data_IF_738197109888
#
_entry.id   IF_738197109888
#
_cell.length_a   1.000
_cell.length_b   1.000
_cell.length_c   1.000
_cell.angle_alpha   90.00
_cell.angle_beta   90.00
_cell.angle_gamma   90.00
#
_symmetry.space_group_name_H-M   'P 1'
#
loop_
_entity.id
_entity.type
_entity.pdbx_description
1 polymer ?
#
# COMPACT_ATOMS: atom_id res chain seq x y z
N UNK A 1 4.16 -24.93 3.89
CA UNK A 1 3.59 -24.47 4.94
C UNK A 1 2.87 -23.13 5.08
N UNK A 2 1.40 -22.88 4.36
CA UNK A 2 0.66 -22.26 4.33
C UNK A 2 0.32 -21.32 6.24
N UNK A 3 0.86 -20.79 6.82
CA UNK A 3 0.63 -20.38 8.38
C UNK A 3 -0.82 -19.71 8.19
N UNK A 4 -1.46 -20.35 9.46
CA UNK A 4 -2.86 -19.97 9.54
C UNK A 4 -3.16 -18.33 9.63
N UNK A 5 -3.94 -18.08 9.71
CA UNK A 5 -4.47 -16.11 10.03
C UNK A 5 -3.57 -16.11 11.48
N UNK A 6 -4.47 -16.90 12.65
CA UNK A 6 -4.02 -16.32 13.95
C UNK A 6 -2.29 -16.15 13.79
N UNK A 7 -1.62 -17.13 13.40
CA UNK A 7 0.14 -17.35 13.53
C UNK A 7 0.41 -16.03 12.77
N UNK A 8 -0.19 -15.25 11.57
CA UNK A 8 0.02 -14.48 10.31
C UNK A 8 -0.23 -12.90 11.87
N UNK A 9 -1.44 -12.88 12.35
CA UNK A 9 -1.82 -11.59 13.16
C UNK A 9 -0.96 -11.59 14.32
N UNK A 10 -0.56 -12.81 14.88
CA UNK A 10 0.39 -13.21 16.04
C UNK A 10 1.61 -12.68 15.69
N UNK A 11 2.39 -12.66 14.60
CA UNK A 11 3.75 -12.25 14.21
C UNK A 11 3.70 -10.99 13.73
N UNK A 12 2.53 -10.01 13.03
CA UNK A 12 2.06 -8.78 12.85
C UNK A 12 1.90 -7.96 14.55
N UNK A 13 1.45 -8.37 15.62
CA UNK A 13 1.69 -8.25 16.84
C UNK A 13 2.81 -8.42 17.34
N UNK A 14 3.53 -8.85 17.39
CA UNK A 14 4.85 -9.22 17.57
C UNK A 14 5.66 -8.59 16.93
N UNK A 15 5.90 -8.24 15.40
CA UNK A 15 6.57 -6.95 14.77
C UNK A 15 6.44 -5.60 15.58
N UNK A 16 5.32 -5.51 15.89
CA UNK A 16 4.71 -4.15 16.15
C UNK A 16 5.04 -3.97 17.94
N UNK A 17 5.74 -4.90 18.78
CA UNK A 17 6.26 -5.12 19.82
C UNK A 17 7.22 -4.15 20.35
N UNK A 18 7.01 -3.27 21.11
CA UNK A 18 7.74 -1.81 21.69
C UNK A 18 7.69 -0.72 20.53
N UNK A 19 6.85 -0.90 19.17
CA UNK A 19 6.94 -0.05 18.71
C UNK A 19 5.92 0.58 18.09
N UNK A 20 4.80 0.26 18.93
CA UNK A 20 3.39 0.62 18.99
C UNK A 20 3.57 2.18 18.62
N UNK A 21 3.92 2.92 19.85
CA UNK A 21 3.35 4.27 19.76
C UNK A 21 4.13 5.31 18.66
N UNK A 22 5.17 4.69 18.05
CA UNK A 22 5.78 4.95 16.80
C UNK A 22 4.83 4.54 15.51
N UNK A 23 4.43 3.22 15.07
CA UNK A 23 3.50 2.95 13.95
C UNK A 23 2.17 4.13 14.26
N UNK A 24 1.65 4.22 15.34
CA UNK A 24 0.59 5.06 15.87
C UNK A 24 0.84 6.64 15.21
N UNK A 25 1.91 7.22 15.59
CA UNK A 25 2.52 8.46 14.87
C UNK A 25 2.44 8.63 13.83
N UNK A 26 2.91 7.57 12.84
CA UNK A 26 3.47 7.24 11.26
C UNK A 26 1.83 7.42 10.95
N UNK A 27 1.20 6.61 11.41
CA UNK A 27 -0.67 6.23 11.20
C UNK A 27 -0.97 7.96 11.20
N UNK A 28 -0.93 8.53 12.28
CA UNK A 28 -1.59 10.21 12.75
C UNK A 28 -0.89 11.15 11.53
N UNK A 29 0.51 11.02 11.32
CA UNK A 29 1.02 12.12 10.35
C UNK A 29 -0.14 11.73 8.88
N UNK A 30 -0.02 10.10 8.30
CA UNK A 30 -0.52 10.05 7.16
C UNK A 30 -1.34 10.46 6.96
N UNK A 31 -2.39 10.58 8.05
CA UNK A 31 -4.05 10.66 8.08
C UNK A 31 -4.13 11.87 8.52
N UNK A 32 -3.12 12.64 8.99
CA UNK A 32 -3.10 14.19 8.76
C UNK A 32 -2.93 14.87 7.61
N UNK A 33 -2.06 13.97 6.80
CA UNK A 33 -1.21 14.45 5.44
C UNK A 33 -3.12 14.31 4.43
N UNK A 34 -3.48 13.33 4.77
CA UNK A 34 -4.09 12.59 3.43
C UNK A 34 -5.61 13.45 3.90
N UNK A 35 -6.16 14.20 5.44
CA UNK A 35 -7.43 14.78 5.82
C UNK A 35 -7.30 16.12 5.42
N UNK A 36 -5.74 16.42 5.69
CA UNK A 36 -5.78 17.54 5.46
C UNK A 36 -5.45 18.27 4.01
N UNK A 37 -5.69 17.31 3.02
CA UNK A 37 -5.23 17.85 1.47
C UNK A 37 -7.13 17.29 0.82
N UNK A 38 -7.70 16.12 1.65
CA UNK A 38 -9.29 16.21 1.34
C UNK A 38 -9.90 17.85 1.77
N UNK A 39 -9.83 18.47 2.63
CA UNK A 39 -10.33 19.53 3.11
C UNK A 39 -10.19 20.94 2.14
N UNK A 40 -9.58 20.57 0.77
CA UNK A 40 -9.33 22.01 0.22
C UNK A 40 -10.30 21.35 -0.95
N UNK A 41 -11.67 22.30 -1.12
CA UNK A 41 -12.50 22.01 -2.51
C UNK A 41 -11.67 22.24 -3.48
N UNK A 42 -12.27 21.39 -4.88
CA UNK A 42 -11.96 21.30 -6.15
C UNK A 42 -10.40 21.04 -6.12
N UNK A 43 -9.41 21.54 -5.58
CA UNK A 43 -8.17 21.74 -5.46
C UNK A 43 -7.48 20.33 -4.72
N UNK A 44 -8.60 20.09 -3.57
CA UNK A 44 -7.80 19.11 -2.59
C UNK A 44 -7.93 17.76 -3.31
N UNK A 45 -8.63 17.26 -4.39
CA UNK A 45 -9.07 15.80 -4.99
C UNK A 45 -7.56 15.77 -6.23
N UNK A 46 -6.99 17.12 -6.06
CA UNK A 46 -6.14 17.27 -7.39
C UNK A 46 -4.64 16.77 -6.28
N UNK A 47 -4.88 17.55 -5.60
CA UNK A 47 -3.79 17.51 -4.06
C UNK A 47 -3.49 16.12 -3.56
N UNK A 48 -4.98 15.24 -3.24
CA UNK A 48 -4.51 14.31 -2.75
C UNK A 48 -3.87 13.25 -3.58
N UNK A 49 -4.54 13.24 -5.02
CA UNK A 49 -3.66 11.94 -6.17
C UNK A 49 -2.06 12.46 -6.14
N UNK A 50 -1.75 13.65 -6.37
CA UNK A 50 0.15 14.07 -6.52
C UNK A 50 0.50 13.69 -5.19
N UNK A 51 0.05 13.74 -4.23
CA UNK A 51 0.46 13.82 -3.16
C UNK A 51 0.32 12.89 -2.27
N UNK A 52 -1.02 12.35 -1.99
CA UNK A 52 -1.30 10.84 -1.53
C UNK A 52 -1.23 9.38 -1.82
N UNK A 53 -0.89 9.68 -3.24
CA UNK A 53 -0.54 8.36 -3.64
C UNK A 53 0.84 7.69 -3.03
N UNK A 54 2.07 8.95 -3.69
CA UNK A 54 3.65 8.73 -3.12
C UNK A 54 3.59 8.45 -1.60
N UNK A 55 2.85 9.45 -0.73
CA UNK A 55 2.55 9.25 0.48
C UNK A 55 2.31 7.96 1.30
N UNK A 56 0.95 7.41 0.59
CA UNK A 56 0.11 6.00 0.88
C UNK A 56 1.14 4.81 0.24
N UNK A 57 1.92 5.18 -0.29
CA UNK A 57 3.65 3.92 -0.24
C UNK A 57 4.48 3.97 0.65
N UNK A 58 4.76 5.16 0.85
CA UNK A 58 5.66 5.55 1.92
C UNK A 58 5.23 5.22 2.98
N UNK A 59 3.77 5.22 3.49
CA UNK A 59 3.35 4.50 4.55
C UNK A 59 3.70 3.30 4.68
N UNK A 60 3.22 2.32 3.55
CA UNK A 60 2.97 1.24 3.30
C UNK A 60 4.81 0.85 3.72
N UNK A 61 5.71 1.75 3.13
CA UNK A 61 6.76 1.04 3.35
C UNK A 61 7.49 0.92 4.93
N UNK A 62 6.98 2.05 5.17
CA UNK A 62 7.06 2.17 6.61
C UNK A 62 6.59 0.97 7.45
N UNK A 63 5.64 0.72 7.48
CA UNK A 63 4.62 -0.88 7.93
C UNK A 63 5.68 -2.09 7.19
N UNK A 64 6.16 -2.01 5.87
CA UNK A 64 7.30 -3.25 5.71
C UNK A 64 8.28 -3.27 6.59
N UNK A 65 8.88 -1.79 6.63
CA UNK A 65 9.97 -1.81 7.42
C UNK A 65 10.00 -2.87 8.96
N UNK A 66 8.73 -2.23 9.42
CA UNK A 66 8.06 -2.67 10.63
C UNK A 66 8.06 -4.12 10.99
N UNK A 67 7.42 -4.93 9.76
CA UNK A 67 7.62 -6.08 9.80
C UNK A 67 8.71 -7.28 9.21
N UNK A 68 9.67 -6.21 8.61
CA UNK A 68 11.32 -6.34 8.44
C UNK A 68 12.28 -6.35 10.16
N UNK A 69 11.62 -5.91 10.95
CA UNK A 69 12.32 -6.11 11.99
C UNK A 69 12.98 -3.91 12.16
N UNK A 70 13.12 -3.44 11.24
CA UNK A 70 13.95 -2.28 10.88
C UNK A 70 13.13 -1.41 11.95
N UNK A 71 13.71 -0.50 12.64
CA UNK A 71 12.90 0.99 13.27
C UNK A 71 12.37 1.82 12.64
N UNK A 72 11.16 2.66 13.32
CA UNK A 72 10.38 3.48 12.32
C UNK A 72 11.27 4.78 11.86
N UNK A 73 11.55 4.51 11.23
CA UNK A 73 11.93 6.15 10.81
C UNK A 73 10.93 6.95 9.63
N UNK A 74 10.44 7.93 10.18
CA UNK A 74 9.07 8.59 9.80
C UNK A 74 9.48 9.62 8.02
N UNK A 75 11.36 9.51 7.83
CA UNK A 75 11.30 10.23 6.78
C UNK A 75 10.87 9.25 5.58
N UNK A 76 10.99 8.07 5.40
CA UNK A 76 10.49 6.93 5.10
C UNK A 76 9.40 7.23 4.20
N UNK A 77 8.15 7.77 5.15
CA UNK A 77 6.84 8.24 4.65
C UNK A 77 7.12 9.18 3.24
N UNK A 78 8.15 10.12 2.68
CA UNK A 78 8.03 10.75 1.89
C UNK A 78 9.13 9.91 1.53
N UNK A 79 9.81 8.86 0.87
CA UNK A 79 10.54 8.14 0.42
C UNK A 79 9.92 8.00 -1.27
N UNK A 80 8.47 7.86 -1.41
CA UNK A 80 7.65 7.85 -2.30
C UNK A 80 7.83 9.00 -3.39
N UNK A 81 8.61 9.82 -2.96
CA UNK A 81 8.92 11.46 -3.92
C UNK A 81 10.36 11.41 -4.00
N UNK A 82 11.35 10.46 -3.95
CA UNK A 82 12.82 10.26 -4.87
C UNK A 82 12.59 9.85 -5.99
N UNK A 83 11.85 8.61 -5.81
CA UNK A 83 11.62 8.05 -7.31
C UNK A 83 10.20 8.24 -7.80
N UNK A 84 9.77 9.54 -7.95
CA UNK A 84 8.25 10.10 -8.13
C UNK A 84 7.56 9.30 -9.56
N UNK A 85 7.82 9.85 -10.25
CA UNK A 85 7.47 9.36 -11.56
C UNK A 85 6.87 7.36 -11.39
N UNK A 86 7.99 7.22 -11.26
CA UNK A 86 7.98 5.34 -11.38
C UNK A 86 6.90 5.32 -10.32
N UNK A 87 6.76 5.32 -9.08
CA UNK A 87 5.72 5.28 -8.22
C UNK A 87 4.82 5.95 -8.23
N UNK A 88 4.30 7.34 -8.96
CA UNK A 88 3.54 7.67 -8.78
C UNK A 88 2.30 7.02 -10.13
N UNK A 89 3.10 6.90 -10.97
CA UNK A 89 2.62 6.22 -12.16
C UNK A 89 2.45 5.46 -12.14
N UNK A 90 2.95 4.19 -11.65
CA UNK A 90 2.08 2.53 -11.82
C UNK A 90 1.55 2.93 -10.34
N UNK A 91 1.27 3.68 -8.98
CA UNK A 91 0.39 3.91 -8.36
C UNK A 91 -1.07 4.21 -8.75
N UNK A 92 -0.81 5.24 -9.65
CA UNK A 92 -1.91 5.67 -10.55
C UNK A 92 -2.54 5.02 -11.38
N UNK A 93 -1.70 4.13 -12.57
CA UNK A 93 -2.31 2.84 -12.97
C UNK A 93 -3.11 1.85 -12.50
N UNK A 94 -2.41 1.37 -10.83
CA UNK A 94 -3.29 0.35 -10.50
C UNK A 94 -4.29 1.12 -9.75
N UNK A 95 -4.58 2.46 -9.24
CA UNK A 95 -5.95 2.89 -9.40
C UNK A 95 -6.93 3.18 -10.09
N UNK A 96 -6.51 3.33 -11.83
CA UNK A 96 -7.70 3.39 -12.79
C UNK A 96 -7.54 2.10 -13.27
N UNK A 97 -6.96 0.86 -12.80
CA UNK A 97 -7.52 -0.50 -13.11
C UNK A 97 -8.37 -1.02 -12.19
N UNK A 98 -8.29 -0.62 -10.82
CA UNK A 98 -9.28 -0.64 -9.78
C UNK A 98 -10.62 -0.24 -9.98
N UNK A 99 -10.50 1.14 -10.89
CA UNK A 99 -11.38 1.95 -10.58
C UNK A 99 -12.49 1.06 -12.10
N UNK A 100 -11.64 1.41 -12.95
CA UNK A 100 -12.68 0.60 -14.08
C UNK A 100 -13.09 -0.97 -14.11
N UNK A 101 -12.51 -1.61 -12.96
CA UNK A 101 -13.38 -3.04 -12.52
C UNK A 101 -13.70 -2.87 -11.67
N UNK A 102 -14.40 -2.06 -11.04
CA UNK A 102 -15.14 -1.77 -10.17
C UNK A 102 -16.50 -1.33 -10.52
N UNK A 103 -16.31 -0.24 -11.70
CA UNK A 103 -16.88 0.34 -12.96
C UNK A 103 -18.12 -1.07 -13.37
N UNK A 104 -17.24 -1.45 -13.87
CA UNK A 104 -17.88 -2.82 -14.69
C UNK A 104 -18.32 -4.05 -13.34
N UNK A 105 -18.40 -4.31 -12.04
CA UNK A 105 -18.56 -4.89 -11.44
C UNK A 105 -18.51 -4.73 -10.44
N UNK A 106 -18.91 -4.44 -8.87
CA UNK A 106 -18.76 -4.42 -7.66
C UNK A 106 -17.56 -5.68 -7.12
N UNK A 107 -17.89 -6.78 -7.29
CA UNK A 107 -17.23 -8.07 -6.95
C UNK A 107 -15.93 -8.51 -7.57
N UNK A 108 -15.82 -7.69 -9.05
CA UNK A 108 -14.54 -8.20 -9.95
C UNK A 108 -13.77 -7.05 -9.36
N UNK A 109 -13.99 -5.85 -8.82
CA UNK A 109 -13.22 -4.67 -8.52
C UNK A 109 -12.37 -5.32 -7.18
N UNK A 110 -13.60 -5.52 -6.60
CA UNK A 110 -12.48 -6.39 -5.30
C UNK A 110 -12.02 -6.89 -5.60
N UNK A 111 -12.11 -8.64 -5.98
CA UNK A 111 -10.96 -9.29 -6.78
C UNK A 111 -10.19 -8.71 -7.28
N UNK A 112 -9.67 -7.46 -8.02
CA UNK A 112 -8.61 -6.83 -8.74
C UNK A 112 -7.90 -6.31 -7.90
N UNK A 113 -8.56 -5.99 -6.75
CA UNK A 113 -7.91 -4.85 -5.72
C UNK A 113 -6.60 -5.84 -4.86
N UNK A 114 -7.33 -6.93 -4.59
CA UNK A 114 -6.10 -7.61 -3.91
C UNK A 114 -5.52 -8.32 -4.83
N UNK A 115 -5.74 -8.75 -6.03
CA UNK A 115 -4.68 -9.06 -7.13
C UNK A 115 -3.38 -8.11 -7.09
N UNK A 116 -3.88 -6.25 -6.95
CA UNK A 116 -3.11 -5.60 -6.86
C UNK A 116 -2.27 -5.58 -5.60
N UNK A 117 -2.41 -6.28 -4.46
CA UNK A 117 -1.95 -5.60 -2.79
C UNK A 117 -0.46 -5.47 -3.08
N UNK A 118 0.44 -6.49 -3.47
CA UNK A 118 1.71 -6.50 -3.54
C UNK A 118 2.53 -5.57 -4.39
N UNK A 119 1.95 -4.66 -4.87
CA UNK A 119 2.52 -3.46 -5.92
C UNK A 119 3.45 -3.11 -5.47
N UNK A 120 3.07 -2.38 -4.01
CA UNK A 120 3.79 -1.31 -3.54
C UNK A 120 5.30 -2.33 -3.16
N UNK A 121 5.27 -3.34 -2.26
CA UNK A 121 6.11 -4.45 -1.88
C UNK A 121 6.95 -4.43 -3.31
N UNK A 122 6.71 -4.72 -4.39
CA UNK A 122 7.27 -5.06 -5.34
C UNK A 122 8.06 -3.84 -6.02
N UNK A 123 7.84 -2.85 -5.89
CA UNK A 123 7.88 -1.62 -6.09
C UNK A 123 9.34 -1.10 -5.42
N UNK A 124 9.31 -1.44 -3.70
CA UNK A 124 10.38 -1.20 -3.26
C UNK A 124 11.27 -2.45 -3.15
N UNK A 125 11.34 -3.43 -3.71
CA UNK A 125 12.17 -4.57 -3.68
C UNK A 125 13.02 -4.80 -4.63
N UNK A 126 12.23 -4.30 -5.75
CA UNK A 126 12.92 -4.40 -7.22
C UNK A 126 12.54 -2.69 -8.07
N UNK A 127 13.54 -2.02 -7.66
CA UNK A 127 13.59 -0.55 -8.06
C UNK A 127 13.53 -0.36 -9.53
N UNK A 128 14.30 -1.24 -10.22
CA UNK A 128 14.08 -1.54 -11.81
C UNK A 128 12.68 -2.08 -12.40
N UNK A 129 11.97 -2.50 -12.23
CA UNK A 129 10.54 -2.57 -11.86
C UNK A 129 9.57 -1.34 -11.98
N UNK A 130 8.90 -0.98 -13.28
CA UNK A 130 7.90 -0.16 -13.02
C UNK A 130 6.52 -0.41 -13.89
N UNK A 131 5.58 0.51 -13.48
CA UNK A 131 4.38 0.56 -14.67
C UNK A 131 3.36 -0.87 -14.18
N UNK A 132 3.62 -1.45 -15.53
CA UNK A 132 2.69 -2.27 -15.78
C UNK A 132 3.68 -3.82 -15.46
N UNK A 133 4.48 -3.48 -15.29
CA UNK A 133 5.28 -5.13 -15.19
C UNK A 133 5.35 -5.32 -13.63
N UNK A 134 5.51 -4.18 -12.69
CA UNK A 134 5.20 -4.52 -11.52
C UNK A 134 3.64 -4.46 -10.78
N UNK A 135 2.52 -4.30 -11.91
CA UNK A 135 1.12 -4.43 -11.42
C UNK A 135 0.98 -6.25 -11.90
N UNK A 136 1.55 -6.34 -13.22
CA UNK A 136 1.01 -7.61 -13.22
C UNK A 136 2.11 -8.59 -12.73
N UNK A 137 3.56 -8.64 -12.08
CA UNK A 137 4.21 -9.34 -11.20
C UNK A 137 3.37 -9.73 -10.23
N UNK A 138 2.43 -8.59 -9.66
CA UNK A 138 1.56 -8.30 -8.38
C UNK A 138 0.37 -9.59 -8.36
N UNK A 139 -0.08 -9.59 -9.90
CA UNK A 139 -1.40 -10.29 -9.91
C UNK A 139 -0.92 -11.51 -9.85
N UNK A 140 0.39 -12.44 -10.44
CA UNK A 140 0.99 -13.76 -10.29
C UNK A 140 0.99 -13.91 -9.09
N UNK A 141 1.62 -13.29 -8.34
CA UNK A 141 2.19 -13.20 -6.77
C UNK A 141 0.34 -13.53 -6.13
N UNK A 142 -0.77 -13.07 -6.79
CA UNK A 142 -1.93 -12.92 -6.02
C UNK A 142 -2.46 -14.06 -6.56
N UNK A 143 -2.06 -15.14 -7.70
CA UNK A 143 -3.21 -15.88 -8.12
C UNK A 143 -2.67 -16.96 -6.75
N UNK A 144 -4.11 -17.66 -6.43
CA UNK A 144 -4.39 -18.42 -5.82
C UNK A 144 -4.31 -18.44 -4.01
N UNK A 145 -3.62 -17.05 -3.80
CA UNK A 145 -4.03 -16.40 -2.57
C UNK A 145 -5.06 -15.26 -2.30
N UNK A 146 -5.51 -14.60 -3.64
CA UNK A 146 -6.18 -13.48 -3.02
C UNK A 146 -7.27 -13.89 -1.77
N UNK A 147 -7.81 -15.22 -2.03
CA UNK A 147 -9.19 -15.35 -0.72
C UNK A 147 -8.26 -15.38 0.46
N UNK A 148 -7.18 -16.15 0.83
CA UNK A 148 -6.72 -16.07 2.01
C UNK A 148 -6.17 -14.59 2.58
N UNK A 149 -5.92 -13.73 1.38
CA UNK A 149 -5.41 -12.06 1.89
C UNK A 149 -7.09 -11.74 2.68
N UNK A 150 -7.65 -11.71 1.74
CA UNK A 150 -9.27 -11.53 1.87
C UNK A 150 -10.00 -12.04 3.63
N UNK A 151 -9.58 -12.88 3.55
CA UNK A 151 -9.84 -13.51 5.18
C UNK A 151 -8.89 -13.30 6.31
N UNK A 152 -7.84 -12.95 5.82
CA UNK A 152 -6.65 -12.48 7.29
C UNK A 152 -7.28 -10.89 7.32
N UNK A 153 -7.82 -9.92 5.90
CA UNK A 153 -8.57 -9.05 6.79
C UNK A 153 -9.81 -9.20 7.10
N UNK A 154 -10.65 -9.99 7.00
CA UNK A 154 -12.23 -10.28 7.96
C UNK A 154 -11.35 -10.61 9.52
#
# INVERSE_FOLDING_TARGET
>A
MLKLNSELRAQAREALRGKWPMAAVAALIYSAIAGGLSAIPVIGGLCSLFVGLPVAYGFTIVMLGVCRGKDIDFSVLFEGFQDYGRIFVTMLLQAVYTILWSLLLVIPGIIKSYSYAMTSFILKDEPEMKNNAAIEKSMAMMEGNKMKLFMLDL
#
